data_IF_680461939642
#
_entry.id   IF_680461939642
#
_cell.length_a   1.000
_cell.length_b   1.000
_cell.length_c   1.000
_cell.angle_alpha   90.00
_cell.angle_beta   90.00
_cell.angle_gamma   90.00
#
_symmetry.space_group_name_H-M   'P 1'
#
loop_
_entity.id
_entity.type
_entity.pdbx_description
1 polymer ?
#
# COMPACT_ATOMS: atom_id res chain seq x y z
N UNK A 1 48.63 42.96 -7.87
CA UNK A 1 48.38 42.70 -9.46
C UNK A 1 47.28 41.77 -9.82
N UNK A 2 46.09 42.80 -10.02
CA UNK A 2 44.68 42.50 -10.36
C UNK A 2 44.44 40.92 -11.13
N UNK A 3 43.62 40.06 -10.44
CA UNK A 3 43.12 38.97 -10.86
C UNK A 3 42.88 39.12 -12.86
N UNK A 4 42.06 40.12 -12.76
CA UNK A 4 41.74 40.89 -14.26
C UNK A 4 42.71 40.71 -14.97
N UNK A 5 43.74 41.65 -14.78
CA UNK A 5 44.90 42.19 -15.53
C UNK A 5 45.79 40.87 -16.37
N UNK A 6 45.88 39.77 -15.79
CA UNK A 6 45.79 38.17 -16.64
C UNK A 6 45.10 38.75 -17.80
N UNK A 7 43.17 38.67 -17.80
CA UNK A 7 42.69 38.33 -18.79
C UNK A 7 42.74 39.32 -19.62
N UNK A 8 42.87 40.76 -19.15
CA UNK A 8 42.90 41.64 -20.45
C UNK A 8 43.87 42.04 -21.18
N UNK A 9 45.30 40.97 -20.47
CA UNK A 9 46.63 41.15 -21.64
C UNK A 9 46.25 40.55 -22.55
N UNK A 10 45.54 39.34 -22.47
CA UNK A 10 45.56 37.83 -23.19
C UNK A 10 43.79 37.61 -24.32
N UNK A 11 43.78 38.41 -24.44
CA UNK A 11 42.26 38.62 -25.10
C UNK A 11 41.51 37.07 -25.94
N UNK A 12 42.31 36.48 -26.83
CA UNK A 12 42.43 35.78 -27.55
C UNK A 12 42.12 34.13 -26.69
N UNK A 13 43.23 34.64 -25.73
CA UNK A 13 42.87 33.56 -24.32
C UNK A 13 41.81 33.32 -23.65
N UNK A 14 41.33 34.55 -23.03
CA UNK A 14 39.73 35.15 -22.23
C UNK A 14 38.81 34.52 -23.17
N UNK A 15 38.76 34.86 -24.48
CA UNK A 15 37.48 34.28 -25.31
C UNK A 15 37.30 32.98 -25.46
N UNK A 16 38.95 32.35 -25.77
CA UNK A 16 38.73 30.82 -25.88
C UNK A 16 38.10 29.85 -24.83
N UNK A 17 38.74 30.89 -23.55
CA UNK A 17 38.20 30.19 -22.16
C UNK A 17 36.77 30.53 -21.76
N UNK A 18 36.17 31.64 -22.07
CA UNK A 18 34.85 31.97 -22.08
C UNK A 18 33.88 30.94 -22.96
N UNK A 19 34.50 30.77 -23.92
CA UNK A 19 34.21 29.60 -24.86
C UNK A 19 33.11 28.45 -24.56
N UNK A 20 35.03 27.93 -24.17
CA UNK A 20 35.03 26.58 -23.29
C UNK A 20 34.03 26.28 -22.14
N UNK A 21 33.79 27.36 -21.27
CA UNK A 21 32.96 27.46 -20.21
C UNK A 21 31.20 27.12 -20.78
N UNK A 22 31.22 28.36 -21.76
CA UNK A 22 30.21 27.82 -22.64
C UNK A 22 29.46 26.29 -22.95
N UNK A 23 30.47 25.70 -24.00
CA UNK A 23 30.23 24.95 -24.36
C UNK A 23 30.36 23.26 -23.20
N UNK A 24 30.51 23.94 -22.44
CA UNK A 24 30.64 22.95 -20.91
C UNK A 24 29.19 23.02 -20.35
N UNK A 25 29.06 24.33 -20.15
CA UNK A 25 27.40 24.65 -19.67
C UNK A 25 26.67 24.27 -20.59
N UNK A 26 26.51 23.90 -21.56
CA UNK A 26 25.62 24.00 -22.80
C UNK A 26 25.66 22.11 -22.65
N UNK A 27 26.65 21.35 -22.80
CA UNK A 27 26.87 20.31 -22.61
C UNK A 27 26.56 19.28 -21.45
N UNK A 28 26.57 20.29 -20.15
CA UNK A 28 25.88 19.56 -19.00
C UNK A 28 24.39 20.30 -19.00
N UNK A 29 24.16 20.91 -19.20
CA UNK A 29 22.85 21.56 -18.97
C UNK A 29 21.21 20.06 -19.16
N UNK A 30 21.30 19.60 -20.19
CA UNK A 30 20.69 18.55 -20.01
C UNK A 30 20.53 17.67 -18.97
N UNK A 31 21.86 17.25 -18.65
CA UNK A 31 21.87 16.49 -17.39
C UNK A 31 21.69 16.60 -16.14
N UNK A 32 21.56 17.74 -15.85
CA UNK A 32 20.58 18.53 -14.43
C UNK A 32 19.92 18.01 -14.28
N UNK A 33 19.21 17.76 -13.15
CA UNK A 33 18.14 16.68 -12.65
C UNK A 33 16.84 17.79 -12.58
N UNK A 34 15.80 17.74 -13.08
CA UNK A 34 14.81 18.71 -13.30
C UNK A 34 14.19 17.95 -12.09
N UNK A 35 13.69 18.95 -10.73
CA UNK A 35 12.61 18.65 -9.94
C UNK A 35 11.61 19.70 -9.69
N UNK A 36 10.32 19.65 -9.19
CA UNK A 36 9.22 20.64 -9.44
C UNK A 36 9.34 21.22 -8.05
N UNK A 37 10.32 20.94 -7.04
CA UNK A 37 10.06 21.48 -5.87
C UNK A 37 11.91 21.89 -5.30
N UNK A 38 12.17 22.35 -4.67
CA UNK A 38 13.28 22.16 -3.42
C UNK A 38 12.89 20.68 -2.91
N UNK A 39 14.52 19.85 -2.59
CA UNK A 39 14.15 18.63 -1.96
C UNK A 39 14.63 19.25 -0.49
N UNK A 40 13.23 19.36 0.29
CA UNK A 40 13.53 19.68 1.59
C UNK A 40 13.41 18.09 2.11
N UNK A 41 13.97 17.24 2.62
CA UNK A 41 14.00 15.87 3.99
C UNK A 41 13.50 16.34 4.82
N UNK A 42 11.75 16.31 5.15
CA UNK A 42 11.36 16.04 6.34
C UNK A 42 11.58 14.85 6.88
N UNK A 43 12.60 14.13 7.59
CA UNK A 43 12.35 12.84 8.04
C UNK A 43 11.30 12.47 9.34
N UNK A 44 10.76 11.51 8.34
CA UNK A 44 9.03 11.29 8.62
C UNK A 44 8.47 9.78 8.47
N UNK A 45 8.14 8.90 9.37
CA UNK A 45 7.58 7.77 9.42
C UNK A 45 6.49 7.87 9.95
N UNK A 46 5.16 6.97 8.81
CA UNK A 46 3.94 6.64 9.18
C UNK A 46 3.89 5.39 9.45
N UNK A 47 3.47 4.84 10.97
CA UNK A 47 3.00 3.91 11.53
C UNK A 47 1.74 3.57 11.20
N UNK A 48 1.48 2.21 10.78
CA UNK A 48 -0.02 1.85 10.64
C UNK A 48 -0.36 0.81 11.50
N UNK A 49 -1.71 0.48 11.53
CA UNK A 49 -2.08 -0.45 12.56
C UNK A 49 -3.49 -0.93 12.19
N UNK A 50 -4.15 -1.99 12.20
CA UNK A 50 -5.08 -2.54 11.65
C UNK A 50 -5.95 -3.27 12.93
N UNK A 51 -7.17 -3.05 13.01
CA UNK A 51 -7.88 -3.84 13.75
C UNK A 51 -9.59 -3.88 13.06
N UNK A 52 -9.65 -5.04 12.23
CA UNK A 52 -11.03 -5.15 11.61
C UNK A 52 -12.00 -5.00 12.60
N UNK A 53 -13.18 -4.21 12.94
CA UNK A 53 -14.19 -3.53 13.50
C UNK A 53 -14.11 -2.53 14.55
N UNK A 54 -12.28 -2.89 14.70
CA UNK A 54 -12.35 -1.22 15.88
C UNK A 54 -13.37 -0.18 15.73
N UNK A 55 -13.83 0.37 16.26
CA UNK A 55 -14.51 2.09 16.05
C UNK A 55 -13.19 2.47 16.33
N UNK A 56 -13.22 4.24 15.97
CA UNK A 56 -12.34 5.18 16.10
C UNK A 56 -11.88 5.29 17.59
N UNK A 57 -12.75 5.05 18.32
CA UNK A 57 -12.24 5.61 19.55
C UNK A 57 -12.00 3.68 20.32
N UNK A 58 -12.25 3.12 19.82
CA UNK A 58 -11.25 1.53 20.39
C UNK A 58 -10.07 1.60 19.85
N UNK A 59 -9.73 1.54 18.47
CA UNK A 59 -8.61 1.96 18.08
C UNK A 59 -7.70 2.98 18.08
N UNK A 60 -8.18 4.58 19.03
CA UNK A 60 -7.56 5.36 19.64
C UNK A 60 -7.37 5.03 20.92
N UNK A 61 -7.85 4.23 21.61
CA UNK A 61 -7.66 4.05 23.03
C UNK A 61 -7.01 2.59 23.58
N UNK A 62 -7.05 1.80 22.04
CA UNK A 62 -6.32 0.41 22.46
C UNK A 62 -5.52 0.13 21.56
N UNK A 63 -4.92 0.99 20.47
CA UNK A 63 -4.01 0.59 19.54
C UNK A 63 -2.71 1.88 19.39
N UNK A 64 -3.55 2.90 19.05
CA UNK A 64 -2.85 4.22 18.97
C UNK A 64 -2.42 5.11 20.13
N UNK A 65 -2.80 4.52 21.47
CA UNK A 65 -2.22 5.16 22.46
C UNK A 65 -1.07 4.61 23.79
N UNK A 66 -1.31 3.06 23.06
CA UNK A 66 -0.28 2.35 23.34
C UNK A 66 1.64 2.49 22.88
N UNK A 67 1.00 2.83 21.56
CA UNK A 67 2.05 3.56 20.34
C UNK A 67 2.32 4.54 20.84
N UNK A 68 1.47 5.67 20.90
CA UNK A 68 2.12 6.66 21.29
C UNK A 68 2.94 6.83 22.38
N UNK A 69 2.68 6.43 23.64
CA UNK A 69 3.41 6.42 24.76
C UNK A 69 4.76 5.72 24.72
N UNK A 70 5.22 4.81 23.62
CA UNK A 70 6.52 4.61 23.31
C UNK A 70 7.07 5.26 22.41
N UNK A 71 6.70 5.95 21.50
CA UNK A 71 6.82 6.45 20.87
C UNK A 71 7.11 8.38 21.19
N UNK A 72 6.87 8.44 22.14
CA UNK A 72 7.09 9.63 22.83
C UNK A 72 8.53 9.39 23.74
N UNK A 73 8.90 8.30 23.82
CA UNK A 73 10.50 8.23 24.25
C UNK A 73 11.35 8.53 23.54
N UNK A 74 11.35 8.57 22.42
CA UNK A 74 12.74 8.47 21.13
C UNK A 74 13.15 9.79 21.24
N UNK A 75 13.94 10.01 21.30
CA UNK A 75 15.26 11.49 20.77
C UNK A 75 14.19 11.56 19.68
N UNK A 76 14.64 12.80 19.31
CA UNK A 76 14.45 13.77 18.49
C UNK A 76 13.50 13.95 17.79
N UNK A 77 12.29 12.78 18.34
CA UNK A 77 10.96 13.42 17.85
C UNK A 77 10.24 15.11 18.34
N UNK A 78 10.23 15.59 16.87
CA UNK A 78 9.61 16.74 16.56
C UNK A 78 7.97 17.10 16.77
N UNK A 79 7.77 16.37 16.33
CA UNK A 79 5.75 16.32 16.09
C UNK A 79 5.53 14.70 15.93
N UNK A 80 4.13 14.68 16.63
CA UNK A 80 3.32 12.82 16.56
C UNK A 80 2.17 13.58 16.16
N UNK A 81 1.48 12.95 15.36
CA UNK A 81 0.44 13.04 14.92
C UNK A 81 -0.64 11.61 14.85
N UNK A 82 -1.73 11.52 15.54
CA UNK A 82 -2.63 10.12 15.12
C UNK A 82 -3.91 10.78 14.52
N UNK A 83 -4.29 9.45 13.78
CA UNK A 83 -5.54 9.79 13.15
C UNK A 83 -6.19 8.19 13.20
N UNK A 84 -7.10 8.53 13.99
CA UNK A 84 -7.62 6.60 14.34
C UNK A 84 -9.02 6.76 13.39
N UNK A 85 -9.31 5.54 12.60
CA UNK A 85 -10.37 5.69 12.05
C UNK A 85 -10.87 3.89 11.93
N UNK A 86 -12.02 3.99 11.49
CA UNK A 86 -12.68 2.82 11.88
C UNK A 86 -11.71 1.33 10.96
N UNK A 87 -11.49 0.68 12.06
CA UNK A 87 -10.74 -0.56 11.57
C UNK A 87 -9.23 -0.33 11.43
N UNK A 88 -8.22 0.86 11.64
CA UNK A 88 -7.29 1.38 11.01
C UNK A 88 -6.84 2.95 12.28
N UNK A 89 -5.98 2.55 12.61
CA UNK A 89 -5.07 3.91 13.26
C UNK A 89 -3.80 4.03 12.14
N UNK A 90 -3.45 5.48 12.02
CA UNK A 90 -2.52 5.77 11.19
C UNK A 90 -1.60 6.99 12.61
N UNK A 91 -0.15 6.43 12.59
CA UNK A 91 0.44 7.55 13.42
C UNK A 91 1.55 7.92 12.32
N UNK A 92 1.70 9.25 12.85
CA UNK A 92 2.84 10.08 11.09
C UNK A 92 3.95 10.93 12.68
N UNK A 93 4.98 10.17 12.67
CA UNK A 93 6.39 10.51 13.33
C UNK A 93 7.17 11.34 12.59
N UNK A 94 7.28 12.53 13.05
CA UNK A 94 8.26 13.74 12.12
C UNK A 94 9.35 14.07 12.98
N UNK A 95 10.65 13.78 12.24
CA UNK A 95 11.92 14.14 13.62
C UNK A 95 12.31 14.85 13.35
N UNK A 96 13.55 15.79 13.91
CA UNK A 96 14.15 16.96 13.83
C UNK A 96 14.97 17.16 12.73
N UNK A 97 15.64 17.62 11.82
CA UNK A 97 15.26 17.60 10.06
C UNK A 97 17.06 16.91 10.42
N UNK A 98 18.35 16.86 11.27
CA UNK A 98 19.48 16.97 11.70
C UNK A 98 19.30 15.02 12.44
N UNK A 99 18.20 14.31 12.05
CA UNK A 99 18.34 13.06 12.33
C UNK A 99 18.60 12.29 11.19
N UNK A 100 19.44 11.19 11.72
CA UNK A 100 18.85 10.51 10.32
C UNK A 100 17.70 9.58 10.05
N UNK A 101 17.31 9.25 9.35
CA UNK A 101 16.39 8.65 9.33
C UNK A 101 16.01 7.28 9.33
N UNK A 102 17.29 6.55 8.95
CA UNK A 102 17.38 5.04 9.35
C UNK A 102 17.27 4.79 10.53
N UNK A 103 18.22 5.40 11.61
CA UNK A 103 18.47 5.82 12.88
C UNK A 103 17.03 5.46 13.59
N UNK A 104 15.95 6.66 13.18
CA UNK A 104 14.78 7.00 14.00
C UNK A 104 13.66 5.43 13.35
N UNK A 105 14.48 5.02 12.18
CA UNK A 105 13.37 3.74 12.28
C UNK A 105 13.41 2.40 12.91
N UNK A 106 14.99 2.38 12.82
CA UNK A 106 15.32 1.65 13.95
C UNK A 106 15.04 1.32 15.46
N UNK A 107 14.45 3.05 16.46
CA UNK A 107 13.92 3.49 17.12
C UNK A 107 12.57 3.04 17.48
N UNK A 108 11.67 3.19 16.18
CA UNK A 108 10.43 3.05 16.24
C UNK A 108 10.01 1.75 15.61
N UNK A 109 10.72 0.70 15.36
CA UNK A 109 10.96 -0.81 15.10
C UNK A 109 11.01 -1.00 16.61
N UNK A 110 11.96 -0.36 17.43
CA UNK A 110 12.02 -0.77 18.66
C UNK A 110 10.98 -0.46 19.88
N UNK A 111 9.82 0.87 20.00
CA UNK A 111 8.90 1.02 20.46
C UNK A 111 7.62 0.36 19.94
N UNK A 112 7.64 -0.08 18.70
CA UNK A 112 6.47 -1.07 17.80
C UNK A 112 6.48 -2.16 19.07
N UNK A 113 7.95 -2.76 18.98
CA UNK A 113 8.42 -4.44 19.86
C UNK A 113 7.99 -3.72 21.52
N UNK A 114 8.48 -2.76 22.14
CA UNK A 114 7.80 -2.66 23.35
C UNK A 114 6.51 -2.62 23.47
N UNK A 115 5.70 -1.99 22.77
CA UNK A 115 4.30 -1.60 22.95
C UNK A 115 3.33 -3.03 22.55
N UNK A 116 4.16 -4.34 22.01
CA UNK A 116 3.76 -5.41 21.35
C UNK A 116 2.33 -5.93 22.80
N UNK A 117 3.18 -6.32 23.99
CA UNK A 117 2.55 -6.72 24.95
C UNK A 117 1.03 -5.56 25.91
N UNK A 118 1.26 -4.42 25.18
CA UNK A 118 -0.17 -3.59 25.40
C UNK A 118 -0.90 -3.45 24.45
N UNK A 119 -0.72 -4.25 23.20
CA UNK A 119 -1.46 -4.16 21.72
C UNK A 119 -2.68 -5.09 21.64
N UNK A 120 -3.84 -5.13 21.68
CA UNK A 120 -4.84 -6.41 21.59
C UNK A 120 -4.21 -7.58 20.99
N UNK A 121 -4.28 -8.46 21.43
CA UNK A 121 -3.90 -9.83 20.89
C UNK A 121 -4.64 -10.35 19.36
N UNK A 122 -5.96 -9.90 19.30
CA UNK A 122 -6.12 -10.06 18.22
C UNK A 122 -6.56 -9.06 16.97
N UNK A 123 -4.63 -8.22 16.93
CA UNK A 123 -4.60 -7.48 15.78
C UNK A 123 -3.99 -8.89 14.83
N UNK A 124 -4.50 -8.71 13.44
CA UNK A 124 -4.49 -9.52 12.36
C UNK A 124 -2.70 -10.02 11.97
N UNK A 125 -2.14 -8.65 12.31
CA UNK A 125 -0.99 -8.41 11.88
C UNK A 125 -0.28 -7.11 13.10
N UNK A 126 0.89 -7.10 13.23
CA UNK A 126 1.43 -6.04 14.16
C UNK A 126 1.68 -5.04 13.26
N UNK A 127 1.80 -3.79 14.01
CA UNK A 127 1.94 -2.51 13.56
C UNK A 127 3.08 -2.97 12.71
N UNK A 128 2.92 -1.97 11.26
CA UNK A 128 3.73 -1.75 10.13
C UNK A 128 4.49 -0.32 10.48
N UNK A 129 5.79 0.10 9.98
CA UNK A 129 5.91 1.39 9.57
C UNK A 129 6.91 2.08 8.24
N UNK A 130 6.75 2.58 7.70
CA UNK A 130 7.39 3.22 6.64
C UNK A 130 7.94 4.53 6.26
N UNK A 131 9.24 4.66 5.96
CA UNK A 131 9.65 5.88 5.98
C UNK A 131 8.59 7.00 4.72
N UNK A 132 8.44 7.97 5.00
CA UNK A 132 7.66 8.82 4.11
C UNK A 132 8.67 10.59 3.92
N UNK A 133 8.40 10.83 3.03
CA UNK A 133 8.63 12.40 2.89
C UNK A 133 7.57 13.14 2.89
N UNK A 134 6.68 14.27 3.98
CA UNK A 134 4.78 14.69 3.04
C UNK A 134 4.67 15.97 2.40
N UNK A 135 6.75 16.04 1.78
CA UNK A 135 6.53 16.73 0.51
C UNK A 135 6.89 15.78 -0.84
N UNK A 136 6.85 14.88 -0.70
CA UNK A 136 6.69 13.76 -1.93
C UNK A 136 5.45 13.75 -2.82
N UNK A 137 5.14 14.50 -4.18
CA UNK A 137 4.18 14.35 -4.64
C UNK A 137 4.35 12.45 -5.49
N UNK A 138 2.97 12.10 -5.64
CA UNK A 138 2.65 11.02 -6.71
C UNK A 138 3.65 11.95 -7.85
N UNK A 139 4.68 11.13 -8.91
CA UNK A 139 5.22 11.83 -9.89
C UNK A 139 4.35 11.45 -11.12
N UNK A 140 3.61 10.38 -11.31
CA UNK A 140 2.91 9.66 -12.14
C UNK A 140 1.84 8.98 -11.38
N UNK A 141 0.61 8.97 -11.80
CA UNK A 141 -1.08 8.75 -11.62
C UNK A 141 -1.52 7.64 -12.34
N UNK A 142 -1.28 6.58 -12.71
CA UNK A 142 -2.63 5.27 -13.33
C UNK A 142 -3.66 5.25 -12.78
N UNK A 143 -4.83 4.83 -13.70
CA UNK A 143 -6.18 4.15 -13.47
C UNK A 143 -6.22 3.12 -14.00
N UNK A 144 -6.27 2.23 -13.86
CA UNK A 144 -6.95 0.61 -13.99
C UNK A 144 -8.03 0.45 -13.62
N UNK A 145 -8.94 0.53 -14.79
CA UNK A 145 -10.34 -0.08 -14.90
C UNK A 145 -10.72 -1.38 -15.87
N UNK A 146 -11.76 -1.89 -15.42
CA UNK A 146 -12.56 -2.73 -16.65
C UNK A 146 -13.96 -2.60 -16.33
N UNK A 147 -14.62 -2.33 -17.82
CA UNK A 147 -16.15 -2.56 -18.08
C UNK A 147 -16.91 -3.60 -17.50
N UNK A 148 -16.08 -4.74 -18.03
CA UNK A 148 -16.66 -6.30 -17.80
C UNK A 148 -16.00 -7.08 -16.56
N UNK A 149 -14.72 -6.75 -15.92
CA UNK A 149 -14.54 -7.91 -14.92
C UNK A 149 -14.91 -6.97 -13.62
N UNK A 150 -15.19 -7.55 -12.66
CA UNK A 150 -14.88 -7.07 -11.41
C UNK A 150 -13.88 -6.16 -10.69
N UNK A 151 -13.73 -5.04 -9.91
CA UNK A 151 -12.38 -4.24 -9.21
C UNK A 151 -11.82 -4.88 -8.78
N UNK A 152 -12.71 -6.65 -7.94
CA UNK A 152 -11.29 -7.14 -7.17
C UNK A 152 -10.61 -8.16 -8.39
N UNK A 153 -10.44 -8.21 -9.57
CA UNK A 153 -9.81 -9.09 -10.46
C UNK A 153 -8.81 -8.03 -10.78
N UNK A 154 -9.37 -6.59 -11.26
CA UNK A 154 -8.64 -5.89 -11.64
C UNK A 154 -7.57 -4.88 -10.48
N UNK A 155 -8.07 -5.34 -9.26
CA UNK A 155 -6.70 -4.96 -8.59
C UNK A 155 -6.44 -5.62 -7.99
N UNK A 156 -6.30 -7.54 -8.14
CA UNK A 156 -5.01 -8.24 -8.67
C UNK A 156 -4.14 -7.47 -9.69
N UNK A 157 -4.66 -7.68 -10.89
CA UNK A 157 -3.88 -7.24 -11.88
C UNK A 157 -2.91 -5.89 -11.47
N UNK A 158 -3.70 -4.85 -10.81
CA UNK A 158 -3.15 -3.78 -10.40
C UNK A 158 -1.76 -4.05 -9.37
N UNK A 159 -2.26 -4.96 -8.11
CA UNK A 159 -1.32 -5.13 -7.25
C UNK A 159 -0.13 -6.24 -7.64
N UNK A 160 -0.56 -7.36 -8.67
CA UNK A 160 0.16 -8.36 -9.09
C UNK A 160 1.07 -8.07 -9.92
N UNK A 161 0.92 -7.29 -11.15
CA UNK A 161 2.18 -6.99 -12.30
C UNK A 161 2.31 -5.79 -12.14
N UNK A 162 0.93 -4.97 -12.41
CA UNK A 162 1.78 -3.62 -12.38
C UNK A 162 2.41 -2.86 -11.66
N UNK A 163 2.20 -2.77 -10.25
CA UNK A 163 2.52 -2.27 -8.99
C UNK A 163 4.16 -3.11 -8.96
N UNK A 164 3.90 -4.50 -9.12
CA UNK A 164 5.33 -4.96 -9.08
C UNK A 164 6.61 -4.58 -10.18
N UNK A 165 6.15 -4.60 -11.56
CA UNK A 165 6.57 -4.51 -12.33
C UNK A 165 7.25 -2.93 -12.90
N UNK A 166 6.48 -2.00 -12.13
CA UNK A 166 6.45 -0.46 -12.22
C UNK A 166 7.55 -0.27 -11.02
N UNK A 167 7.34 -0.87 -9.72
CA UNK A 167 8.63 -0.80 -8.87
C UNK A 167 10.22 -1.10 -9.02
N UNK A 168 10.00 -2.03 -9.79
CA UNK A 168 11.71 -2.34 -10.34
C UNK A 168 12.09 -1.58 -11.70
N UNK A 169 11.51 -0.79 -11.90
CA UNK A 169 11.80 0.64 -12.86
C UNK A 169 13.02 1.32 -12.02
N UNK A 170 14.16 1.94 -12.59
CA UNK A 170 14.66 2.47 -12.18
C UNK A 170 14.27 4.30 -12.07
N UNK A 171 14.68 4.68 -10.74
CA UNK A 171 14.17 6.15 -10.59
C UNK A 171 12.44 5.65 -9.57
N UNK A 172 12.25 4.82 -9.32
CA UNK A 172 11.01 4.32 -9.05
C UNK A 172 11.39 4.10 -7.48
N UNK A 173 10.51 5.09 -6.60
CA UNK A 173 10.85 3.94 -5.17
C UNK A 173 9.47 3.24 -4.40
N UNK A 174 8.59 3.77 -5.02
CA UNK A 174 7.33 3.22 -4.41
C UNK A 174 5.99 3.21 -5.08
N UNK A 175 5.07 2.46 -5.32
CA UNK A 175 3.69 2.26 -5.79
C UNK A 175 2.87 2.15 -4.70
N UNK A 176 2.03 3.30 -4.51
CA UNK A 176 0.73 3.05 -3.59
C UNK A 176 -0.15 2.75 -4.54
N UNK A 177 -1.47 1.85 -3.73
CA UNK A 177 -2.64 1.60 -4.72
C UNK A 177 -3.65 2.31 -3.90
N UNK A 178 -4.54 3.16 -4.35
CA UNK A 178 -5.56 4.13 -3.89
C UNK A 178 -7.19 3.34 -3.83
N UNK A 179 -7.78 3.16 -3.09
CA UNK A 179 -8.68 2.43 -3.53
C UNK A 179 -8.92 0.61 -3.68
N UNK A 180 -7.85 0.69 -2.81
CA UNK A 180 -7.64 -0.96 -3.35
C UNK A 180 -8.80 -1.93 -3.46
N UNK A 181 -8.86 -3.10 -3.64
CA UNK A 181 -10.46 -3.63 -3.79
C UNK A 181 -9.78 -5.21 -3.65
N UNK A 182 -9.25 -5.51 -2.74
CA UNK A 182 -8.35 -6.92 -2.47
C UNK A 182 -9.85 -8.05 -2.61
N UNK A 183 -9.57 -9.02 -3.09
CA UNK A 183 -10.86 -10.23 -2.99
C UNK A 183 -11.00 -10.56 -1.79
N UNK A 184 -11.87 -11.13 -1.22
CA UNK A 184 -12.16 -11.64 0.10
C UNK A 184 -13.71 -12.59 -0.48
N UNK A 185 -13.87 -13.00 0.39
CA UNK A 185 -15.06 -13.87 1.36
C UNK A 185 -15.64 -13.14 2.16
N UNK A 186 -16.78 -12.67 2.40
CA UNK A 186 -17.59 -11.89 3.27
C UNK A 186 -18.88 -12.75 3.71
N UNK A 187 -18.79 -13.13 4.81
CA UNK A 187 -19.76 -13.48 5.71
C UNK A 187 -21.05 -12.72 6.51
N UNK A 188 -21.83 -12.15 6.04
CA UNK A 188 -22.65 -11.40 6.45
C UNK A 188 -23.80 -11.88 6.89
N UNK A 189 -23.83 -11.30 8.33
CA UNK A 189 -24.44 -12.24 9.36
C UNK A 189 -26.04 -11.40 9.31
N UNK A 190 -26.96 -11.98 10.09
CA UNK A 190 -28.34 -10.83 10.02
C UNK A 190 -28.10 -11.26 11.53
N UNK A 191 -28.03 -10.04 12.32
CA UNK A 191 -28.34 -9.97 13.87
C UNK A 191 -29.29 -10.63 14.52
N UNK A 192 -30.46 -10.26 13.75
CA UNK A 192 -31.46 -10.96 14.31
C UNK A 192 -32.08 -12.25 14.62
N UNK A 193 -31.70 -13.01 13.54
CA UNK A 193 -31.46 -14.38 13.38
C UNK A 193 -30.37 -15.09 14.58
N UNK A 194 -29.41 -14.07 14.43
CA UNK A 194 -28.36 -14.59 15.69
C UNK A 194 -28.49 -14.84 17.24
N UNK A 195 -29.54 -14.06 17.30
CA UNK A 195 -30.02 -13.20 18.44
C UNK A 195 -31.19 -14.49 18.72
N UNK A 196 -32.43 -14.80 17.78
CA UNK A 196 -33.25 -15.74 17.91
C UNK A 196 -32.76 -17.14 18.19
N UNK A 197 -31.68 -17.96 17.29
CA UNK A 197 -30.76 -18.64 18.30
C UNK A 197 -30.30 -18.51 19.37
N UNK A 198 -29.63 -17.56 19.54
CA UNK A 198 -28.95 -17.77 21.09
C UNK A 198 -27.72 -17.82 20.56
N UNK A 199 -26.88 -17.12 19.91
CA UNK A 199 -25.72 -16.92 18.77
C UNK A 199 -25.02 -15.92 19.00
N UNK A 200 -23.82 -15.72 19.41
CA UNK A 200 -23.00 -14.70 19.78
C UNK A 200 -22.51 -14.18 18.69
N UNK A 201 -21.98 -12.84 17.53
CA UNK A 201 -21.23 -12.52 16.82
C UNK A 201 -19.55 -13.37 17.57
N UNK A 202 -19.35 -13.16 18.85
CA UNK A 202 -17.75 -13.79 18.90
C UNK A 202 -17.94 -15.07 18.59
N UNK A 203 -18.87 -15.97 19.23
CA UNK A 203 -18.88 -17.18 19.30
C UNK A 203 -18.88 -17.37 17.00
N UNK A 204 -19.38 -17.27 16.24
CA UNK A 204 -19.69 -17.51 15.15
C UNK A 204 -18.33 -16.97 14.63
N UNK A 205 -17.20 -15.98 15.16
CA UNK A 205 -16.30 -15.28 14.57
C UNK A 205 -15.18 -16.26 14.56
N UNK A 206 -14.88 -16.95 16.37
CA UNK A 206 -14.64 -17.96 16.26
C UNK A 206 -14.44 -19.61 15.54
N UNK A 207 -15.58 -20.00 15.12
CA UNK A 207 -15.55 -20.84 14.10
C UNK A 207 -15.21 -20.54 13.24
N UNK A 208 -15.81 -19.27 12.18
CA UNK A 208 -15.26 -18.22 11.14
C UNK A 208 -13.30 -19.13 10.93
N UNK A 209 -13.13 -18.56 12.76
CA UNK A 209 -11.52 -18.33 11.59
C UNK A 209 -10.76 -19.91 12.72
N UNK A 210 -11.43 -20.94 13.06
CA UNK A 210 -10.74 -22.44 13.06
C UNK A 210 -11.39 -23.25 11.60
N UNK A 211 -12.24 -22.86 10.43
CA UNK A 211 -12.84 -23.25 10.09
C UNK A 211 -12.23 -23.01 8.22
N UNK A 212 -10.79 -22.70 8.98
CA UNK A 212 -10.21 -22.22 7.28
C UNK A 212 -8.83 -22.00 7.98
N UNK A 213 -8.02 -23.08 7.92
CA UNK A 213 -6.58 -23.13 8.73
C UNK A 213 -5.81 -23.35 7.48
N UNK A 214 -4.33 -23.04 7.69
CA UNK A 214 -3.58 -23.16 6.48
C UNK A 214 -2.23 -23.71 8.14
N UNK A 215 -1.84 -24.72 8.13
CA UNK A 215 -1.68 -25.48 9.38
C UNK A 215 -0.53 -26.54 8.91
N UNK A 216 0.61 -26.58 9.00
CA UNK A 216 1.42 -27.71 8.56
C UNK A 216 0.71 -29.45 9.67
N UNK A 217 0.85 -30.08 9.19
CA UNK A 217 -0.07 -31.46 9.64
C UNK A 217 0.83 -32.46 9.76
N UNK A 218 2.37 -32.16 9.90
CA UNK A 218 2.96 -33.55 10.16
C UNK A 218 3.07 -34.71 9.31
N UNK A 219 4.15 -35.59 9.51
CA UNK A 219 4.13 -36.03 8.62
C UNK A 219 4.23 -38.11 9.51
N UNK A 220 3.91 -38.60 8.24
CA UNK A 220 3.58 -40.29 8.19
C UNK A 220 5.60 -40.65 8.17
N UNK A 221 5.51 -40.87 8.90
CA UNK A 221 7.05 -41.78 9.41
C UNK A 221 6.91 -43.54 9.29
N UNK A 222 7.84 -44.07 8.37
CA UNK A 222 7.72 -45.37 8.17
C UNK A 222 9.02 -45.81 8.26
N UNK A 223 9.40 -46.94 8.39
CA UNK A 223 10.64 -47.57 8.12
C UNK A 223 11.35 -47.12 7.26
N UNK A 224 11.22 -46.70 6.19
CA UNK A 224 11.64 -46.50 5.24
C UNK A 224 11.82 -45.32 3.99
N UNK A 225 10.29 -45.10 4.64
CA UNK A 225 9.43 -43.81 3.75
C UNK A 225 8.91 -42.72 4.68
N UNK A 226 9.17 -41.64 4.64
CA UNK A 226 7.91 -40.95 5.08
C UNK A 226 7.48 -39.75 4.29
N UNK A 227 6.16 -39.64 4.47
CA UNK A 227 5.15 -39.07 4.06
C UNK A 227 4.54 -37.67 4.55
N UNK A 228 5.05 -36.83 3.88
CA UNK A 228 3.98 -35.32 4.62
C UNK A 228 2.67 -35.45 4.04
N UNK A 229 2.12 -35.11 5.34
CA UNK A 229 0.66 -34.82 5.13
C UNK A 229 0.21 -33.62 5.14
N UNK A 230 -0.69 -33.36 3.58
CA UNK A 230 -1.61 -32.20 3.63
C UNK A 230 -2.62 -32.46 3.19
N UNK A 231 -3.31 -31.76 3.77
CA UNK A 231 -4.89 -31.70 3.62
C UNK A 231 -5.46 -30.06 3.11
N UNK A 232 -5.94 -30.47 2.06
CA UNK A 232 -6.72 -28.66 1.64
C UNK A 232 -8.21 -28.18 2.68
N UNK A 233 -7.65 -27.58 4.03
CA UNK A 233 -8.22 -27.33 4.99
C UNK A 233 -8.94 -25.56 5.00
N UNK A 234 -8.49 -24.84 3.55
CA UNK A 234 -9.11 -23.63 3.45
C UNK A 234 -9.94 -23.89 2.20
N UNK A 235 -11.32 -22.70 2.92
CA UNK A 235 -12.36 -22.49 2.10
C UNK A 235 -12.14 -20.96 1.41
N UNK A 236 -11.71 -21.30 0.11
CA UNK A 236 -11.53 -19.97 -0.44
C UNK A 236 -12.26 -20.01 -1.46
N UNK A 237 -13.85 -20.51 -1.42
CA UNK A 237 -14.57 -19.86 -2.26
C UNK A 237 -15.90 -19.48 -1.66
N UNK A 238 -16.81 -18.16 -1.55
CA UNK A 238 -18.05 -18.13 -0.59
C UNK A 238 -18.91 -19.52 -0.74
N UNK A 239 -19.32 -19.74 -1.87
CA UNK A 239 -20.18 -21.14 -1.67
C UNK A 239 -20.47 -22.28 -0.66
N UNK A 240 -19.04 -22.53 -0.39
CA UNK A 240 -18.42 -23.59 0.57
C UNK A 240 -18.98 -23.33 2.24
N UNK A 241 -18.66 -21.74 2.65
CA UNK A 241 -18.50 -21.05 3.70
C UNK A 241 -20.31 -21.39 3.93
N UNK A 242 -21.34 -21.13 3.18
CA UNK A 242 -22.54 -21.41 3.64
C UNK A 242 -23.12 -22.47 4.05
N UNK A 243 -22.08 -24.08 4.25
CA UNK A 243 -22.68 -25.23 4.07
C UNK A 243 -21.79 -25.21 5.74
N UNK A 244 -20.80 -24.60 6.50
CA UNK A 244 -20.47 -24.47 7.55
C UNK A 244 -21.16 -24.18 8.84
N UNK A 245 -21.08 -25.28 9.71
CA UNK A 245 -21.68 -25.54 10.89
C UNK A 245 -21.12 -24.50 11.69
N UNK A 246 -21.83 -23.68 12.28
CA UNK A 246 -21.61 -22.73 13.43
C UNK A 246 -22.01 -23.31 14.96
N UNK A 247 -23.08 -24.03 15.26
CA UNK A 247 -23.39 -24.80 16.87
C UNK A 247 -24.41 -25.51 16.29
N UNK A 248 -24.85 -26.35 16.90
CA UNK A 248 -25.69 -27.46 17.21
C UNK A 248 -26.96 -26.90 18.39
N UNK A 249 -27.73 -26.89 18.11
CA UNK A 249 -29.23 -26.45 18.64
C UNK A 249 -30.37 -27.93 19.02
N UNK A 250 -30.34 -28.61 19.90
CA UNK A 250 -31.36 -29.56 20.33
C UNK A 250 -30.74 -30.83 19.04
N UNK A 251 -29.55 -31.06 18.62
CA UNK A 251 -28.74 -31.88 17.70
C UNK A 251 -28.96 -31.74 16.57
N UNK A 252 -29.77 -30.76 16.05
CA UNK A 252 -29.74 -29.74 14.62
C UNK A 252 -28.59 -29.08 14.42
N UNK A 253 -27.74 -29.18 12.68
CA UNK A 253 -26.52 -27.82 13.40
C UNK A 253 -27.05 -26.81 12.38
N UNK A 254 -27.01 -25.80 12.79
CA UNK A 254 -26.80 -24.15 13.17
C UNK A 254 -26.09 -23.73 11.93
N UNK A 255 -26.06 -23.76 10.31
CA UNK A 255 -25.08 -23.41 9.43
C UNK A 255 -25.00 -21.85 9.37
N UNK A 256 -23.94 -21.51 8.23
CA UNK A 256 -23.88 -19.89 8.49
C UNK A 256 -25.15 -19.39 7.22
N UNK A 257 -25.75 -19.94 6.13
CA UNK A 257 -26.92 -20.24 5.12
C UNK A 257 -28.15 -19.93 6.50
N UNK A 258 -28.17 -20.34 7.74
CA UNK A 258 -29.37 -20.37 8.59
C UNK A 258 -29.60 -18.81 9.31
N UNK A 259 -28.16 -18.12 9.42
CA UNK A 259 -28.16 -16.88 9.59
C UNK A 259 -27.59 -15.62 9.22
N UNK A 260 -27.16 -16.02 7.57
CA UNK A 260 -26.86 -15.06 7.30
C UNK A 260 -26.37 -15.72 5.66
N UNK A 261 -25.60 -15.04 4.81
CA UNK A 261 -24.78 -15.51 3.59
C UNK A 261 -23.57 -15.60 3.93
N UNK A 262 -22.52 -15.93 3.01
CA UNK A 262 -20.95 -15.77 2.43
C UNK A 262 -21.27 -15.49 0.83
N UNK A 263 -20.82 -13.99 0.83
CA UNK A 263 -21.00 -13.55 -0.97
C UNK A 263 -19.23 -13.11 -1.10
N UNK A 264 -18.88 -13.37 -2.52
CA UNK A 264 -17.32 -13.26 -2.88
C UNK A 264 -17.63 -11.31 -3.26
N UNK A 265 -16.72 -10.44 -2.59
CA UNK A 265 -17.18 -9.29 -2.96
C UNK A 265 -14.91 -8.76 -2.41
N UNK A 266 -14.58 -7.65 -2.06
CA UNK A 266 -13.76 -6.78 -1.89
C UNK A 266 -13.96 -7.36 0.04
N UNK A 267 -12.73 -6.83 0.35
CA UNK A 267 -12.00 -7.21 1.58
C UNK A 267 -12.79 -6.12 2.27
N UNK A 268 -12.56 -4.77 1.76
CA UNK A 268 -12.96 -3.52 2.61
C UNK A 268 -14.02 -2.91 1.28
N UNK A 269 -15.64 -2.50 1.74
CA UNK A 269 -16.16 -2.13 0.75
C UNK A 269 -16.47 -0.51 1.13
N UNK A 270 -15.75 -0.05 2.07
CA UNK A 270 -15.88 1.55 2.21
C UNK A 270 -14.29 2.13 1.44
N UNK A 271 -13.47 1.54 1.14
CA UNK A 271 -12.53 1.83 0.47
C UNK A 271 -12.83 2.23 -1.02
N UNK A 272 -12.25 3.16 -1.46
CA UNK A 272 -13.30 3.01 -3.51
C UNK A 272 -12.18 4.33 -3.88
N UNK A 273 -11.75 4.09 -4.99
CA UNK A 273 -11.26 5.30 -5.72
C UNK A 273 -12.39 5.49 -7.55
N UNK A 274 -12.50 6.54 -7.74
CA UNK A 274 -13.01 7.00 -9.19
C UNK A 274 -11.84 7.80 -9.67
N UNK A 275 -11.82 7.64 -11.56
CA UNK A 275 -11.06 8.48 -12.24
C UNK A 275 -11.86 8.86 -13.29
N UNK A 276 -11.63 9.92 -13.49
CA UNK A 276 -12.89 10.97 -14.40
C UNK A 276 -11.68 10.92 -15.54
N UNK A 277 -11.96 11.35 -16.15
CA UNK A 277 -11.50 11.71 -17.86
C UNK A 277 -12.04 13.74 -17.90
N UNK A 278 -11.39 14.44 -17.92
CA UNK A 278 -11.92 15.79 -17.90
C UNK A 278 -12.57 16.04 -19.53
N UNK A 279 -13.07 16.90 -19.85
CA UNK A 279 -13.84 17.11 -21.25
C UNK A 279 -12.42 17.95 -22.12
N UNK A 280 -11.79 17.72 -22.65
CA UNK A 280 -10.31 17.88 -23.22
C UNK A 280 -9.08 17.65 -22.84
N UNK A 281 -9.45 16.47 -22.43
CA UNK A 281 -8.59 15.18 -22.56
C UNK A 281 -8.37 14.44 -23.97
N UNK A 282 -7.05 15.35 -24.38
CA UNK A 282 -6.87 14.41 -25.92
C UNK A 282 -6.12 13.22 -26.33
N UNK A 283 -6.90 12.10 -25.79
CA UNK A 283 -7.00 10.69 -26.18
C UNK A 283 -7.40 10.09 -27.24
N UNK A 284 -7.20 10.57 -28.43
CA UNK A 284 -7.87 9.58 -29.32
C UNK A 284 -7.64 8.83 -29.49
N UNK A 285 -7.25 7.49 -28.68
CA UNK A 285 -7.03 6.02 -28.64
C UNK A 285 -7.50 5.30 -27.48
N UNK A 286 -7.96 5.78 -26.48
CA UNK A 286 -8.44 5.11 -25.64
C UNK A 286 -9.72 5.26 -24.85
N UNK A 287 -10.58 4.82 -24.40
CA UNK A 287 -12.37 5.10 -24.00
C UNK A 287 -11.81 5.85 -22.74
N UNK A 288 -13.34 6.78 -22.29
CA UNK A 288 -13.03 7.52 -21.80
C UNK A 288 -13.37 7.13 -20.33
N UNK A 289 -12.04 7.79 -19.11
CA UNK A 289 -12.06 7.27 -17.63
C UNK A 289 -13.79 7.64 -17.31
N UNK A 290 -14.41 6.94 -16.78
CA UNK A 290 -15.46 7.64 -16.45
C UNK A 290 -15.81 6.12 -14.85
N UNK A 291 -15.64 6.30 -13.95
CA UNK A 291 -15.97 5.73 -12.32
C UNK A 291 -15.14 5.05 -11.52
N UNK A 292 -15.36 3.91 -11.26
CA UNK A 292 -14.74 3.24 -10.27
C UNK A 292 -13.11 2.90 -10.86
N UNK A 293 -12.29 2.87 -9.89
CA UNK A 293 -11.24 2.69 -10.65
C UNK A 293 -10.18 2.25 -9.25
N UNK A 294 -8.66 1.33 -10.13
CA UNK A 294 -8.07 1.31 -9.36
C UNK A 294 -6.95 2.46 -9.30
N UNK A 295 -6.36 3.33 -8.25
CA UNK A 295 -5.40 4.29 -8.64
C UNK A 295 -4.08 3.96 -8.44
N UNK A 296 -3.09 3.79 -9.19
CA UNK A 296 -2.29 3.95 -8.35
C UNK A 296 -1.01 5.11 -9.02
N UNK A 297 -0.59 5.55 -7.61
CA UNK A 297 0.42 6.51 -7.15
C UNK A 297 1.60 6.04 -7.27
N UNK A 298 2.70 6.52 -8.41
CA UNK A 298 3.77 6.08 -8.18
C UNK A 298 4.56 7.21 -7.83
N UNK A 299 5.68 6.63 -6.88
CA UNK A 299 6.90 7.94 -6.18
C UNK A 299 7.91 7.65 -6.49
N UNK A 300 8.92 8.89 -6.78
CA UNK A 300 10.30 8.01 -7.00
C UNK A 300 11.60 8.70 -5.84
N UNK A 301 12.89 7.92 -6.40
CA UNK A 301 13.71 7.67 -5.32
C UNK A 301 14.34 8.58 -4.95
N UNK A 302 14.64 9.32 -3.90
CA UNK A 302 14.94 10.81 -3.49
C UNK A 302 16.39 10.93 -4.56
N UNK A 303 16.65 12.27 -5.13
CA UNK A 303 17.36 12.59 -6.23
C UNK A 303 17.15 12.04 -7.27
N UNK A 304 16.21 11.35 -7.80
CA UNK A 304 15.47 10.91 -9.27
C UNK A 304 15.21 11.92 -10.28
N UNK A 305 15.62 12.17 -11.22
CA UNK A 305 14.84 12.59 -11.83
C UNK A 305 13.70 12.32 -12.38
N UNK A 306 12.51 13.06 -12.10
CA UNK A 306 10.82 12.97 -12.37
C UNK A 306 10.82 12.75 -13.56
N UNK A 307 11.27 13.89 -14.93
CA UNK A 307 11.24 13.69 -16.02
C UNK A 307 11.84 11.91 -16.83
N UNK A 308 12.78 11.47 -16.17
CA UNK A 308 13.52 10.62 -17.04
C UNK A 308 12.85 9.35 -16.48
N UNK A 309 12.21 9.04 -15.03
CA UNK A 309 11.60 8.52 -14.37
C UNK A 309 10.50 8.45 -15.08
N UNK A 310 9.66 9.28 -15.77
CA UNK A 310 8.46 9.41 -16.00
C UNK A 310 8.27 9.08 -17.57
N UNK A 311 9.38 9.01 -17.96
CA UNK A 311 9.23 8.21 -19.57
C UNK A 311 9.64 7.23 -19.55
N UNK A 312 10.75 6.37 -18.91
CA UNK A 312 10.70 4.83 -18.76
C UNK A 312 9.43 3.99 -18.35
N UNK A 313 8.84 4.82 -17.26
CA UNK A 313 7.28 4.23 -16.74
C UNK A 313 6.71 4.44 -18.14
N UNK A 314 6.09 5.56 -19.01
CA UNK A 314 5.53 5.38 -20.12
C UNK A 314 5.91 4.67 -21.32
N UNK A 315 7.13 4.48 -21.48
CA UNK A 315 8.18 3.51 -22.46
C UNK A 315 7.38 2.19 -22.33
N UNK A 316 7.83 1.70 -20.81
CA UNK A 316 7.19 0.62 -20.10
C UNK A 316 5.64 -0.19 -20.64
N UNK A 317 4.72 0.77 -20.31
CA UNK A 317 3.72 0.87 -20.10
C UNK A 317 2.70 -0.44 -21.40
N UNK A 318 3.27 0.11 -22.56
CA UNK A 318 2.97 -0.75 -23.39
C UNK A 318 3.11 -2.50 -23.15
N UNK A 319 4.19 -2.93 -22.58
CA UNK A 319 4.62 -4.03 -22.35
C UNK A 319 4.05 -4.44 -21.02
N UNK A 320 3.92 -3.70 -20.03
CA UNK A 320 3.18 -4.13 -18.89
C UNK A 320 1.51 -4.53 -19.60
N UNK A 321 1.01 -3.51 -19.76
CA UNK A 321 -0.84 -3.58 -20.94
C UNK A 321 -0.50 -5.00 -21.42
N UNK A 322 0.10 -5.66 -22.25
CA UNK A 322 0.16 -6.67 -23.06
C UNK A 322 0.10 -7.97 -22.02
N UNK A 323 0.72 -7.72 -20.77
CA UNK A 323 0.65 -8.82 -19.89
C UNK A 323 -1.19 -8.62 -19.04
N UNK A 324 -1.67 -7.93 -19.20
CA UNK A 324 -3.15 -7.79 -18.38
C UNK A 324 -4.08 -8.50 -19.33
N UNK A 325 -5.14 -8.71 -19.55
CA UNK A 325 -6.68 -9.14 -19.69
C UNK A 325 -6.67 -7.61 -20.90
N UNK A 326 -7.25 -8.22 -21.99
CA UNK A 326 -7.66 -6.88 -22.85
C UNK A 326 -8.96 -6.22 -22.73
N UNK A 327 -9.34 -6.89 -21.57
CA UNK A 327 -10.83 -6.35 -20.83
C UNK A 327 -10.34 -5.12 -19.39
N UNK A 328 -8.57 -4.87 -19.51
CA UNK A 328 -8.26 -3.97 -18.40
C UNK A 328 -7.81 -2.94 -18.81
N UNK A 329 -8.04 -1.45 -19.03
CA UNK A 329 -7.39 -0.13 -19.34
C UNK A 329 -7.00 0.13 -18.12
N UNK A 330 -5.47 0.65 -18.60
CA UNK A 330 -4.79 1.41 -18.16
C UNK A 330 -4.74 2.67 -18.24
N UNK A 331 -4.65 3.77 -17.76
CA UNK A 331 -4.61 5.23 -17.98
C UNK A 331 -3.36 6.44 -17.53
N UNK A 332 -3.21 7.18 -17.68
CA UNK A 332 -2.11 8.01 -17.56
C UNK A 332 -3.32 8.79 -17.09
N UNK A 333 -3.56 9.31 -15.55
CA UNK A 333 -4.19 10.71 -14.61
C UNK A 333 -3.28 11.86 -14.99
#
# INVERSE_FOLDING_TARGET
MSLSSTFIRRPIGTSLLALAIFLVGAAVWPLLPVASLPQVDFPTILVSARLPGGSPETMASTVAQPLERQFSLIPGLAQMTSQSTLGQSQITLQFDLNRAIDGAALDVQTAINAAAGQLPANLPSPPTFRKINPADFSILQLAVQSDTLPLTTVNEYADTILAQQISQLEGVGQVIIFGPQKPAVRIQLDPARLAGLGLSLEAVRSVITTATVSQAKGTLDGARQSFTVDTNDQILRAAPWNDVVLAYKNGAPIRVRDVGQAVTGPEDVKQAAWAFSGAGANRADKAPINGRAIVLGVFKVPGANVVDTVARIRAALPTFEAALSPAVHVSVL
#
